data_IF_913653718424
#
_entry.id   IF_913653718424
#
_cell.length_a   1.000
_cell.length_b   1.000
_cell.length_c   1.000
_cell.angle_alpha   90.00
_cell.angle_beta   90.00
_cell.angle_gamma   90.00
#
_symmetry.space_group_name_H-M   'P 1'
#
loop_
_entity.id
_entity.type
_entity.pdbx_description
1 polymer ?
#
# COMPACT_ATOMS: atom_id res chain seq x y z
N UNK A 1 15.80 14.90 2.02
CA UNK A 1 15.91 13.30 1.88
C UNK A 1 14.16 13.44 2.58
N UNK A 2 14.11 11.89 1.83
CA UNK A 2 12.58 11.44 2.18
C UNK A 2 12.85 10.66 3.67
N UNK A 3 11.99 10.73 4.23
CA UNK A 3 12.31 10.42 5.55
C UNK A 3 11.13 9.07 5.61
N UNK A 4 11.81 8.08 6.33
CA UNK A 4 11.21 6.65 6.22
C UNK A 4 11.20 5.96 7.71
N UNK A 5 10.01 5.92 8.69
CA UNK A 5 9.82 5.22 9.57
C UNK A 5 10.15 3.89 9.68
N UNK A 6 11.39 2.80 10.59
CA UNK A 6 11.30 1.78 10.53
C UNK A 6 11.00 1.96 12.02
N UNK A 7 9.91 0.60 12.31
CA UNK A 7 9.38 0.69 13.90
C UNK A 7 9.92 -1.18 13.69
N UNK A 8 10.82 -2.03 14.33
CA UNK A 8 10.78 -3.22 14.63
C UNK A 8 11.60 -3.36 16.31
N UNK A 9 11.29 -3.88 17.02
CA UNK A 9 11.76 -4.16 18.83
C UNK A 9 13.14 -5.22 18.44
N UNK A 10 13.29 -6.24 17.42
CA UNK A 10 15.05 -6.38 17.64
C UNK A 10 15.57 -5.34 17.06
N UNK A 11 16.88 -4.85 17.56
CA UNK A 11 17.84 -3.65 17.46
C UNK A 11 18.75 -4.05 16.14
N UNK A 12 19.01 -5.11 16.20
CA UNK A 12 19.95 -5.80 14.94
C UNK A 12 19.51 -5.36 13.75
N UNK A 13 18.19 -6.00 13.67
CA UNK A 13 17.05 -5.60 11.73
C UNK A 13 17.35 -4.30 11.93
N UNK A 14 16.54 -3.60 12.60
CA UNK A 14 16.32 -2.00 13.34
C UNK A 14 17.55 -1.22 12.20
N UNK A 15 18.43 -1.40 12.86
CA UNK A 15 19.75 -0.79 12.94
C UNK A 15 20.38 -1.49 11.39
N UNK A 16 20.33 -2.76 10.78
CA UNK A 16 20.83 -2.96 9.76
C UNK A 16 19.80 -2.15 8.30
N UNK A 17 18.71 -2.44 8.64
CA UNK A 17 17.75 -1.72 8.10
C UNK A 17 17.63 0.02 7.73
N UNK A 18 18.16 0.43 8.74
CA UNK A 18 18.36 2.07 8.72
C UNK A 18 19.52 2.21 7.90
N UNK A 19 20.56 1.06 7.98
CA UNK A 19 21.80 1.67 7.71
C UNK A 19 21.96 1.78 6.06
N UNK A 20 20.48 0.25 5.45
CA UNK A 20 20.55 0.21 3.92
C UNK A 20 20.00 1.10 3.65
N UNK A 21 19.15 2.03 4.31
CA UNK A 21 18.35 2.85 3.82
C UNK A 21 19.22 4.20 3.41
N UNK A 22 19.85 4.67 5.11
CA UNK A 22 20.89 5.86 4.76
C UNK A 22 21.82 5.81 3.37
N UNK A 23 22.53 4.68 3.36
CA UNK A 23 22.91 3.73 1.84
C UNK A 23 22.54 4.66 0.66
N UNK A 24 20.92 4.18 0.14
CA UNK A 24 20.23 4.28 -0.34
C UNK A 24 19.95 6.02 -0.52
N UNK A 25 20.07 6.94 0.74
CA UNK A 25 20.10 8.12 0.34
C UNK A 25 18.38 8.86 0.73
N UNK A 26 17.95 7.97 2.12
CA UNK A 26 16.98 7.75 2.77
C UNK A 26 17.51 8.43 3.62
N UNK A 27 16.65 8.80 5.22
CA UNK A 27 16.25 9.75 6.48
C UNK A 27 15.73 8.56 7.11
N UNK A 28 16.25 7.59 7.62
CA UNK A 28 15.78 6.65 8.65
C UNK A 28 15.10 7.48 10.16
N UNK A 29 13.92 7.10 10.35
CA UNK A 29 13.50 7.36 11.89
C UNK A 29 13.67 5.84 12.57
N UNK A 30 13.45 5.61 13.73
CA UNK A 30 13.90 4.79 14.18
C UNK A 30 12.45 4.48 15.73
N UNK A 31 11.78 3.68 15.73
CA UNK A 31 11.23 2.80 16.71
C UNK A 31 11.38 2.01 17.30
N UNK A 32 11.16 1.11 18.55
CA UNK A 32 11.36 0.35 19.27
C UNK A 32 10.04 -0.70 19.63
N UNK A 33 8.85 0.07 19.34
CA UNK A 33 7.57 -0.43 19.51
C UNK A 33 6.69 0.47 19.21
N UNK A 34 5.49 -0.03 18.89
CA UNK A 34 4.20 0.40 17.92
C UNK A 34 3.81 2.18 18.55
N UNK A 35 4.11 2.40 19.96
CA UNK A 35 3.54 3.19 20.82
C UNK A 35 4.50 4.45 20.06
N UNK A 36 5.97 4.26 20.24
CA UNK A 36 7.10 5.70 19.37
C UNK A 36 6.58 5.51 18.45
N UNK A 37 6.78 4.64 17.30
CA UNK A 37 6.47 4.36 16.18
C UNK A 37 5.18 5.50 15.81
N UNK A 38 3.82 5.39 16.30
CA UNK A 38 2.90 6.34 16.16
C UNK A 38 3.15 7.91 16.93
N UNK A 39 4.05 8.43 18.01
CA UNK A 39 4.47 9.45 18.29
C UNK A 39 5.56 10.14 17.19
N UNK A 40 6.04 9.43 16.74
CA UNK A 40 7.38 9.83 15.30
C UNK A 40 6.63 10.06 14.26
N UNK A 41 5.22 9.14 14.21
CA UNK A 41 4.54 9.40 12.81
C UNK A 41 4.07 10.64 13.17
N UNK A 42 3.17 11.01 14.19
CA UNK A 42 2.51 12.34 14.57
C UNK A 42 3.45 13.41 14.22
N UNK A 43 5.11 13.65 15.17
CA UNK A 43 5.62 14.24 15.08
C UNK A 43 6.38 15.07 13.45
N UNK A 44 6.23 13.76 12.69
CA UNK A 44 6.91 14.02 11.41
C UNK A 44 5.91 13.84 10.48
N UNK A 45 5.07 15.01 9.74
CA UNK A 45 3.93 14.62 8.57
C UNK A 45 4.54 14.17 7.45
N UNK A 46 5.73 14.75 7.34
CA UNK A 46 6.63 14.60 6.10
C UNK A 46 7.45 13.36 6.21
N UNK A 47 6.98 12.00 6.66
CA UNK A 47 6.95 10.76 6.36
C UNK A 47 6.69 9.96 4.76
N UNK A 48 7.44 9.59 4.06
CA UNK A 48 7.14 9.08 2.83
C UNK A 48 6.77 8.56 2.66
N UNK A 49 7.34 6.87 3.54
CA UNK A 49 6.86 5.71 4.11
C UNK A 49 7.34 4.81 5.26
N UNK A 50 6.58 3.71 5.96
CA UNK A 50 6.62 3.37 6.74
C UNK A 50 7.09 1.71 6.95
N UNK A 51 8.07 1.32 7.25
CA UNK A 51 8.47 0.08 7.46
C UNK A 51 7.73 -0.52 8.88
N UNK A 52 7.23 -1.39 9.27
CA UNK A 52 6.93 -1.82 10.38
C UNK A 52 6.92 -3.58 10.70
N UNK A 53 7.82 -4.30 11.79
CA UNK A 53 7.35 -5.09 12.24
C UNK A 53 6.03 -5.60 13.04
N UNK A 54 5.70 -6.49 12.41
CA UNK A 54 4.44 -7.30 13.33
C UNK A 54 4.37 -7.27 14.15
N UNK A 55 5.32 -8.07 15.03
CA UNK A 55 5.42 -8.63 16.42
C UNK A 55 6.26 -7.38 17.40
N UNK A 56 5.42 -6.25 17.45
CA UNK A 56 6.11 -5.51 18.56
C UNK A 56 5.82 -5.61 19.63
N UNK A 57 6.31 -4.85 20.89
CA UNK A 57 5.61 -4.72 21.82
C UNK A 57 4.67 -3.63 22.43
N UNK A 58 3.80 -3.70 23.35
CA UNK A 58 3.19 -2.57 23.72
C UNK A 58 1.61 -2.36 22.67
N UNK A 59 2.27 -2.01 20.84
CA UNK A 59 0.85 -1.70 20.22
C UNK A 59 1.65 -2.64 19.32
N UNK A 60 1.28 -3.64 18.45
CA UNK A 60 1.61 -4.73 17.48
C UNK A 60 1.64 -3.91 15.80
N UNK A 61 2.49 -4.30 15.04
CA UNK A 61 2.54 -3.46 13.93
C UNK A 61 1.27 -3.30 13.29
N UNK A 62 0.16 -4.28 13.46
CA UNK A 62 -1.09 -4.29 12.65
C UNK A 62 -2.07 -2.88 13.40
N UNK A 63 -1.87 -2.97 14.46
CA UNK A 63 -2.85 -1.62 14.93
C UNK A 63 -2.06 -0.22 15.10
N UNK A 64 -0.87 -0.58 14.43
CA UNK A 64 -0.11 0.99 14.05
C UNK A 64 -0.65 0.97 12.55
N UNK A 65 -0.89 0.28 11.55
CA UNK A 65 -1.08 0.44 10.70
C UNK A 65 -2.10 0.98 10.27
N UNK A 66 -3.14 0.38 11.15
CA UNK A 66 -4.82 0.67 11.19
C UNK A 66 -4.63 2.27 11.74
N UNK A 67 -4.17 2.62 13.06
CA UNK A 67 -4.12 3.86 13.47
C UNK A 67 -3.44 5.01 12.01
N UNK A 68 -2.33 4.84 11.64
CA UNK A 68 -1.97 5.59 10.63
C UNK A 68 -2.74 5.93 9.79
N UNK A 69 -3.45 4.71 9.10
CA UNK A 69 -4.73 4.37 7.79
C UNK A 69 -5.87 5.58 8.26
N UNK A 70 -6.13 5.50 9.78
CA UNK A 70 -7.23 6.45 9.59
C UNK A 70 -6.63 8.03 9.41
N UNK A 71 -5.96 8.29 8.85
CA UNK A 71 -5.12 10.06 9.07
C UNK A 71 -4.23 10.14 7.54
N UNK A 72 -3.92 8.85 7.13
CA UNK A 72 -2.66 8.59 6.42
C UNK A 72 -3.05 7.47 5.12
N UNK A 73 -3.14 8.12 3.59
CA UNK A 73 -2.45 7.31 2.99
C UNK A 73 -0.68 6.44 2.81
N UNK A 74 -0.09 7.69 3.55
CA UNK A 74 1.54 6.82 3.38
C UNK A 74 1.73 5.28 3.14
N UNK A 75 2.62 4.80 2.06
CA UNK A 75 3.09 3.55 2.10
C UNK A 75 3.40 2.90 3.53
N UNK A 76 2.93 1.69 3.49
CA UNK A 76 3.40 0.86 4.33
C UNK A 76 3.31 -0.33 3.83
N UNK A 77 5.40 -0.74 4.62
CA UNK A 77 5.60 -2.43 4.20
C UNK A 77 5.33 -3.00 5.58
N UNK A 78 5.23 -4.15 5.64
CA UNK A 78 5.25 -5.16 6.85
C UNK A 78 5.92 -5.70 6.95
N UNK A 79 6.99 -6.29 7.86
CA UNK A 79 7.84 -7.22 8.34
C UNK A 79 7.41 -8.09 9.04
N UNK A 80 6.88 -9.59 8.55
CA UNK A 80 6.41 -10.93 8.81
C UNK A 80 7.44 -11.90 9.26
N UNK A 81 7.31 -13.21 10.03
CA UNK A 81 7.74 -14.08 9.93
C UNK A 81 7.35 -15.04 9.49
N UNK A 82 8.01 -15.57 8.45
CA UNK A 82 7.33 -16.93 7.49
C UNK A 82 6.60 -17.89 7.94
N UNK A 83 5.89 -17.80 9.70
CA UNK A 83 4.79 -19.11 9.78
C UNK A 83 3.49 -18.69 9.77
N UNK A 84 2.68 -17.73 9.19
CA UNK A 84 1.13 -17.58 9.87
C UNK A 84 0.55 -17.20 8.13
N UNK A 85 -0.17 -18.26 7.68
CA UNK A 85 -0.75 -17.84 6.60
C UNK A 85 -1.84 -16.98 7.55
N UNK A 86 -1.99 -16.43 8.69
CA UNK A 86 -3.32 -15.91 9.04
C UNK A 86 -3.30 -14.74 9.27
N UNK A 87 -1.69 -13.78 9.34
CA UNK A 87 -0.80 -12.64 9.29
C UNK A 87 -1.36 -12.44 8.41
N UNK A 88 -1.04 -12.47 7.07
CA UNK A 88 -1.18 -12.19 5.47
C UNK A 88 -2.80 -11.49 5.41
N UNK A 89 -3.86 -12.49 5.63
CA UNK A 89 -4.92 -12.19 5.87
C UNK A 89 -5.48 -10.51 6.82
N UNK A 90 -4.94 -11.07 7.90
CA UNK A 90 -5.38 -9.92 8.94
C UNK A 90 -4.27 -8.52 8.14
N UNK A 91 -3.59 -8.59 7.88
CA UNK A 91 -2.35 -7.53 7.61
C UNK A 91 -2.90 -6.94 6.44
N UNK A 92 -3.70 -7.44 4.99
CA UNK A 92 -4.28 -6.65 4.20
C UNK A 92 -5.80 -6.37 4.96
N UNK A 93 -6.36 -7.03 6.39
CA UNK A 93 -7.22 -5.89 6.59
C UNK A 93 -7.05 -4.71 7.19
N UNK A 94 -5.30 -4.94 7.63
CA UNK A 94 -4.84 -3.45 8.34
C UNK A 94 -4.44 -2.39 7.30
N UNK A 95 -4.56 -2.87 5.66
CA UNK A 95 -4.39 -1.88 4.73
C UNK A 95 -2.93 -1.82 4.72
N UNK A 96 -1.62 -2.50 5.23
CA UNK A 96 -0.79 -2.18 4.28
C UNK A 96 -0.32 -2.78 2.75
N UNK A 97 0.77 -1.84 1.89
CA UNK A 97 0.76 -1.70 0.67
C UNK A 97 1.68 -2.95 0.67
N UNK A 98 2.23 -3.58 1.01
CA UNK A 98 3.43 -4.78 0.74
C UNK A 98 3.47 -5.22 1.85
N UNK A 99 4.22 -6.71 2.35
CA UNK A 99 4.72 -7.55 3.15
C UNK A 99 6.18 -7.91 2.53
N UNK A 100 6.66 -8.04 3.79
CA UNK A 100 8.64 -8.88 3.51
C UNK A 100 8.44 -9.81 4.93
N UNK A 101 8.85 -10.85 4.13
CA UNK A 101 8.60 -12.02 5.31
C UNK A 101 10.35 -12.20 5.84
N UNK A 102 10.43 -12.10 7.22
CA UNK A 102 11.93 -12.25 7.51
C UNK A 102 12.15 -13.89 7.93
N UNK A 103 13.40 -14.11 7.78
CA UNK A 103 14.84 -13.40 6.91
C UNK A 103 14.94 -12.98 5.88
N UNK A 104 15.03 -11.18 5.63
CA UNK A 104 14.64 -10.86 4.03
C UNK A 104 16.28 -10.26 4.00
N UNK A 105 16.51 -10.46 2.56
CA UNK A 105 17.56 -9.79 2.10
C UNK A 105 17.09 -8.27 2.18
N UNK A 106 18.38 -7.45 2.60
CA UNK A 106 17.93 -5.93 2.90
C UNK A 106 17.78 -5.44 1.59
N UNK A 107 19.06 -5.89 0.32
CA UNK A 107 18.41 -5.35 -1.08
C UNK A 107 17.10 -5.74 -1.77
N UNK A 108 16.18 -6.70 -1.31
CA UNK A 108 14.92 -7.16 -1.91
C UNK A 108 13.87 -5.61 -1.07
N UNK A 109 14.51 -5.68 0.07
CA UNK A 109 13.46 -4.35 1.02
C UNK A 109 13.84 -3.19 0.64
N UNK A 110 14.93 -2.82 0.00
CA UNK A 110 15.26 -1.56 -0.34
C UNK A 110 14.70 -1.52 -1.80
N UNK A 111 14.66 -2.21 -2.86
CA UNK A 111 14.47 -2.59 -3.83
C UNK A 111 12.32 -2.05 -3.66
N UNK A 112 12.17 -3.04 -2.83
CA UNK A 112 10.27 -2.45 -2.47
C UNK A 112 10.11 -1.04 -2.06
N UNK A 113 11.07 -0.72 -1.15
CA UNK A 113 11.17 0.41 -0.94
C UNK A 113 10.75 1.74 -2.04
N UNK A 114 11.77 1.45 -3.00
CA UNK A 114 12.23 2.33 -4.34
C UNK A 114 10.90 2.27 -4.91
N UNK A 115 10.47 1.33 -4.88
CA UNK A 115 9.24 0.88 -6.10
C UNK A 115 7.83 1.58 -5.24
N UNK A 116 7.57 1.65 -4.46
CA UNK A 116 6.78 2.22 -3.26
C UNK A 116 6.87 3.82 -3.36
N UNK A 117 8.24 4.56 -3.28
CA UNK A 117 8.09 5.95 -3.44
C UNK A 117 8.65 6.28 -4.76
N UNK A 118 8.58 5.29 -5.88
CA UNK A 118 8.57 6.21 -7.32
C UNK A 118 7.46 6.04 -7.71
N UNK A 119 6.52 5.46 -7.43
CA UNK A 119 4.93 5.66 -8.01
C UNK A 119 4.58 6.59 -7.10
N UNK A 120 4.77 7.16 -6.42
CA UNK A 120 4.53 8.71 -6.08
C UNK A 120 4.86 9.55 -6.75
N UNK A 121 5.63 9.21 -7.64
CA UNK A 121 6.85 10.58 -8.53
C UNK A 121 6.71 10.00 -9.86
N UNK A 122 6.14 9.38 -10.46
CA UNK A 122 6.13 8.86 -12.09
C UNK A 122 5.17 10.00 -12.57
N UNK A 123 5.47 11.21 -13.49
CA UNK A 123 4.91 11.63 -14.45
C UNK A 123 4.19 10.72 -15.49
N UNK A 124 3.26 10.39 -14.84
CA UNK A 124 2.15 10.31 -15.93
C UNK A 124 1.31 11.05 -16.47
N UNK A 125 1.23 10.94 -18.37
CA UNK A 125 0.69 11.88 -19.18
C UNK A 125 -0.92 12.17 -18.09
N UNK A 126 -0.97 13.88 -17.73
CA UNK A 126 -2.30 14.07 -17.25
C UNK A 126 -3.12 13.73 -17.76
N UNK A 127 -3.91 12.84 -17.10
CA UNK A 127 -5.29 12.32 -17.59
C UNK A 127 -6.09 12.17 -16.38
N UNK A 128 -7.28 12.88 -16.77
CA UNK A 128 -8.61 13.47 -16.04
C UNK A 128 -9.32 12.17 -16.53
N UNK A 129 -9.27 10.63 -16.08
CA UNK A 129 -10.93 9.94 -15.52
C UNK A 129 -12.26 10.36 -15.04
N UNK A 130 -12.95 10.21 -15.93
CA UNK A 130 -14.08 10.22 -15.19
C UNK A 130 -15.34 9.29 -15.97
N UNK A 131 -15.98 8.43 -14.35
CA UNK A 131 -17.11 7.92 -14.87
C UNK A 131 -18.24 7.73 -14.18
N UNK A 132 -19.58 8.22 -14.69
CA UNK A 132 -20.24 8.94 -13.82
C UNK A 132 -19.84 9.96 -13.07
N UNK A 133 -19.79 9.60 -12.22
CA UNK A 133 -19.54 10.84 -10.34
C UNK A 133 -18.35 10.88 -9.87
N UNK A 134 -17.99 9.64 -10.47
CA UNK A 134 -16.57 9.48 -10.18
C UNK A 134 -15.40 10.28 -10.92
N UNK A 135 -14.51 11.11 -10.05
CA UNK A 135 -13.84 11.37 -11.05
C UNK A 135 -12.33 11.28 -10.24
N UNK A 136 -10.79 10.73 -11.46
CA UNK A 136 -9.61 10.56 -10.76
C UNK A 136 -8.96 11.34 -11.57
N UNK A 137 -8.01 11.62 -11.15
CA UNK A 137 -6.65 12.88 -11.40
C UNK A 137 -5.47 12.80 -11.41
N UNK A 138 -4.87 12.13 -12.13
CA UNK A 138 -3.50 11.10 -12.37
C UNK A 138 -2.52 11.98 -12.24
N UNK A 139 -2.61 13.09 -12.24
CA UNK A 139 -1.35 13.89 -12.32
C UNK A 139 -1.53 14.52 -10.63
N UNK A 140 -2.85 14.79 -10.38
CA UNK A 140 -2.86 15.24 -8.61
C UNK A 140 -2.81 13.54 -7.60
N UNK A 141 -2.72 12.44 -8.40
CA UNK A 141 -3.40 11.50 -7.43
C UNK A 141 -4.57 11.65 -6.65
N UNK A 142 -5.34 12.38 -7.13
CA UNK A 142 -6.68 13.14 -6.73
C UNK A 142 -7.91 11.90 -7.03
N UNK A 143 -8.98 11.33 -5.66
CA UNK A 143 -9.80 10.83 -6.32
C UNK A 143 -10.93 11.16 -5.62
N UNK A 144 -12.37 11.84 -7.00
CA UNK A 144 -13.28 12.41 -6.01
C UNK A 144 -14.52 11.54 -6.35
N UNK A 145 -15.33 11.20 -5.44
CA UNK A 145 -16.75 10.91 -6.29
C UNK A 145 -17.89 11.83 -5.51
N UNK A 146 -18.96 12.09 -6.19
CA UNK A 146 -20.01 12.73 -6.34
C UNK A 146 -19.27 14.49 -5.83
N UNK A 147 -18.33 14.57 -5.83
CA UNK A 147 -17.35 16.51 -5.86
C UNK A 147 -16.84 15.83 -4.19
N UNK A 148 -16.89 14.68 -3.51
CA UNK A 148 -16.17 14.60 -2.19
C UNK A 148 -14.85 13.94 -2.81
N UNK A 149 -13.26 14.37 -1.68
CA UNK A 149 -12.50 13.43 -2.04
C UNK A 149 -12.07 12.30 -1.32
N UNK A 150 -11.73 10.88 -1.92
CA UNK A 150 -11.74 9.68 -1.44
C UNK A 150 -10.52 9.82 -1.45
N UNK A 151 -10.03 9.07 0.13
CA UNK A 151 -8.74 8.53 0.16
C UNK A 151 -8.36 7.35 -0.09
N UNK A 152 -7.85 6.87 -0.73
CA UNK A 152 -7.10 5.69 -1.25
C UNK A 152 -5.71 5.43 -0.70
N UNK A 153 -5.39 4.20 -0.43
CA UNK A 153 -4.00 3.92 -0.29
C UNK A 153 -3.29 3.79 -1.87
N UNK A 154 -2.05 3.65 -1.76
CA UNK A 154 -1.45 3.63 -2.99
C UNK A 154 -1.83 2.51 -3.87
N UNK A 155 -1.88 1.00 -3.22
CA UNK A 155 -2.59 -0.07 -3.59
C UNK A 155 -3.93 0.48 -4.71
N UNK A 156 -4.88 0.67 -3.86
CA UNK A 156 -6.75 0.83 -4.25
C UNK A 156 -6.56 1.56 -5.17
N UNK A 157 -5.73 2.99 -5.58
CA UNK A 157 -5.18 3.78 -6.50
C UNK A 157 -4.84 2.98 -7.53
N UNK A 158 -3.81 2.43 -7.27
CA UNK A 158 -3.54 1.48 -8.25
C UNK A 158 -3.83 1.02 -9.27
N UNK A 159 -4.97 0.10 -8.33
CA UNK A 159 -6.03 -1.22 -9.38
C UNK A 159 -6.76 -0.03 -9.78
N UNK A 160 -7.86 1.40 -8.83
CA UNK A 160 -8.71 2.18 -9.97
C UNK A 160 -8.43 2.42 -10.81
N UNK A 161 -6.74 2.92 -10.74
CA UNK A 161 -6.28 3.49 -12.18
C UNK A 161 -6.16 2.85 -13.50
N UNK A 162 -5.41 1.71 -13.06
CA UNK A 162 -5.38 0.64 -13.81
C UNK A 162 -7.04 -0.23 -14.54
N UNK A 163 -7.84 -0.17 -13.80
CA UNK A 163 -8.94 -0.25 -14.46
C UNK A 163 -9.82 1.05 -14.74
N UNK A 164 -9.60 1.73 -14.37
CA UNK A 164 -10.09 2.84 -15.34
C UNK A 164 -9.63 3.52 -16.74
N UNK A 165 -8.33 3.62 -16.66
CA UNK A 165 -7.66 3.85 -17.97
C UNK A 165 -8.01 2.82 -19.16
N UNK A 166 -8.78 1.95 -18.71
CA UNK A 166 -9.07 0.99 -19.46
C UNK A 166 -10.76 0.13 -19.53
N UNK A 167 -11.82 1.21 -19.66
CA UNK A 167 -13.35 0.37 -19.39
C UNK A 167 -13.53 -0.61 -20.05
N UNK A 168 -14.18 -1.79 -19.40
CA UNK A 168 -14.75 -2.72 -19.79
C UNK A 168 -13.42 -3.77 -20.09
N UNK A 169 -12.14 -3.50 -20.51
CA UNK A 169 -10.77 -4.60 -20.22
C UNK A 169 -10.97 -5.33 -19.04
N UNK A 170 -10.80 -6.82 -18.93
CA UNK A 170 -11.02 -7.25 -18.03
C UNK A 170 -9.37 -8.02 -17.59
N UNK A 171 -8.95 -7.33 -16.42
CA UNK A 171 -7.42 -7.88 -16.18
C UNK A 171 -7.20 -9.01 -14.82
N UNK A 172 -6.27 -10.00 -15.32
CA UNK A 172 -6.69 -10.93 -14.00
C UNK A 172 -5.83 -10.84 -13.24
N UNK A 173 -5.74 -11.90 -12.05
CA UNK A 173 -5.57 -11.33 -10.65
C UNK A 173 -4.09 -11.07 -10.69
N UNK A 174 -3.54 -12.11 -11.68
CA UNK A 174 -2.17 -12.47 -11.80
C UNK A 174 -1.75 -10.94 -12.65
N UNK A 175 -2.39 -10.55 -13.19
CA UNK A 175 -1.75 -9.38 -13.99
C UNK A 175 -1.70 -8.23 -13.01
N UNK A 176 -2.83 -8.04 -12.41
CA UNK A 176 -2.89 -6.57 -11.55
C UNK A 176 -1.88 -7.30 -10.57
N UNK A 177 -1.43 -8.35 -10.03
CA UNK A 177 -0.68 -8.48 -9.08
C UNK A 177 0.94 -8.27 -9.97
N UNK A 178 1.07 -8.63 -10.64
CA UNK A 178 2.49 -8.19 -10.92
C UNK A 178 2.89 -7.15 -11.45
N UNK A 179 1.88 -6.21 -12.05
CA UNK A 179 1.74 -4.84 -12.52
C UNK A 179 1.73 -3.51 -11.38
N UNK A 180 1.36 -3.86 -10.26
CA UNK A 180 1.18 -3.48 -8.70
C UNK A 180 2.22 -4.16 -7.81
N UNK A 181 2.42 -4.93 -7.62
CA UNK A 181 2.81 -5.42 -6.99
C UNK A 181 4.56 -5.61 -7.13
N UNK A 182 4.41 -6.17 -8.32
CA UNK A 182 5.83 -6.65 -9.12
C UNK A 182 5.77 -7.90 -9.54
N UNK A 183 6.99 -8.66 -10.23
CA UNK A 183 6.97 -10.22 -10.43
C UNK A 183 7.73 -10.65 -9.21
N UNK A 184 8.31 -9.92 -8.59
CA UNK A 184 9.31 -10.74 -7.47
C UNK A 184 8.49 -10.84 -6.28
N UNK A 185 7.04 -10.46 -6.12
CA UNK A 185 6.06 -10.34 -5.44
C UNK A 185 5.96 -12.07 -4.83
N UNK A 186 5.99 -12.33 -3.54
CA UNK A 186 5.85 -14.03 -3.30
C UNK A 186 4.55 -13.70 -2.67
N UNK A 187 3.55 -13.38 -2.53
CA UNK A 187 2.29 -12.86 -1.77
C UNK A 187 1.06 -13.79 -2.42
N UNK A 188 -0.40 -13.95 -2.24
CA UNK A 188 -1.22 -14.84 -2.98
C UNK A 188 -1.95 -13.92 -3.78
N UNK A 189 -2.64 -13.96 -4.86
CA UNK A 189 -3.47 -13.82 -5.34
C UNK A 189 -4.92 -13.06 -4.91
N UNK A 190 -4.87 -13.62 -3.94
CA UNK A 190 -6.11 -12.80 -2.51
C UNK A 190 -5.79 -11.83 -1.88
N UNK A 191 -4.81 -11.10 -2.16
CA UNK A 191 -4.03 -9.93 -1.90
C UNK A 191 -4.90 -8.73 -2.88
N UNK A 192 -5.01 -8.98 -4.07
CA UNK A 192 -5.84 -8.37 -5.23
C UNK A 192 -7.28 -8.43 -4.60
N UNK A 193 -7.82 -9.50 -4.14
CA UNK A 193 -9.22 -9.63 -3.80
C UNK A 193 -9.72 -8.50 -2.55
N UNK A 194 -8.69 -8.87 -1.68
CA UNK A 194 -9.06 -7.31 -0.66
C UNK A 194 -8.82 -6.43 -0.72
N UNK A 195 -7.66 -5.94 -1.84
CA UNK A 195 -7.76 -4.91 -2.01
C UNK A 195 -9.10 -4.14 -2.35
N UNK A 196 -9.26 -4.82 -3.94
CA UNK A 196 -10.25 -4.99 -4.38
C UNK A 196 -12.03 -4.10 -3.58
N UNK A 197 -11.97 -5.58 -2.59
CA UNK A 197 -12.94 -5.28 -1.47
C UNK A 197 -13.30 -4.10 -0.81
N UNK A 198 -11.87 -3.86 0.29
CA UNK A 198 -11.38 -2.47 0.71
C UNK A 198 -12.06 -1.17 -0.47
N UNK A 199 -11.45 -1.48 -2.12
CA UNK A 199 -11.56 -0.32 -2.83
C UNK A 199 -13.20 -0.01 -2.98
N UNK A 200 -14.01 -1.09 -3.62
CA UNK A 200 -14.95 -1.34 -3.84
C UNK A 200 -16.13 -0.64 -2.02
N UNK A 201 -15.82 -0.95 -0.97
CA UNK A 201 -16.33 -0.55 0.19
C UNK A 201 -15.85 1.37 0.35
N UNK A 202 -14.72 2.04 -0.22
CA UNK A 202 -14.26 3.51 -0.25
C UNK A 202 -15.41 4.19 -1.06
N UNK A 203 -15.41 3.35 -2.34
CA UNK A 203 -16.40 4.18 -3.19
C UNK A 203 -17.78 3.54 -2.93
N UNK A 204 -18.59 2.72 -2.08
CA UNK A 204 -19.47 2.64 -2.06
C UNK A 204 -20.48 2.12 -3.07
N UNK A 205 -21.65 2.85 -3.36
CA UNK A 205 -22.43 2.02 -4.46
C UNK A 205 -22.06 2.29 -5.92
N UNK A 206 -21.05 3.58 -5.91
CA UNK A 206 -20.08 3.20 -7.21
C UNK A 206 -19.32 2.21 -7.77
N UNK A 207 -18.68 2.15 -6.09
CA UNK A 207 -17.58 0.79 -6.20
C UNK A 207 -18.48 -0.63 -6.73
N UNK A 208 -19.45 -0.56 -5.85
CA UNK A 208 -19.91 -1.74 -6.10
C UNK A 208 -21.14 -2.04 -7.80
N UNK A 209 -21.08 -1.13 -8.28
CA UNK A 209 -21.73 -0.85 -9.60
C UNK A 209 -20.96 -0.88 -10.57
N UNK A 210 -19.86 -0.56 -10.82
CA UNK A 210 -18.83 0.08 -11.67
C UNK A 210 -17.33 -0.70 -11.51
N UNK A 211 -16.78 -1.40 -10.84
CA UNK A 211 -16.02 -2.85 -10.34
C UNK A 211 -16.07 -3.87 -10.12
N UNK A 212 -16.23 -4.63 -11.63
CA UNK A 212 -17.32 -5.80 -11.71
C UNK A 212 -16.09 -7.06 -11.83
N UNK A 213 -16.81 -8.35 -10.82
CA UNK A 213 -15.76 -9.32 -10.63
C UNK A 213 -16.35 -10.18 -11.91
N UNK A 214 -15.40 -10.67 -12.69
CA UNK A 214 -15.12 -11.58 -13.58
C UNK A 214 -14.68 -13.14 -12.88
N UNK A 215 -15.67 -13.63 -12.51
CA UNK A 215 -15.53 -15.30 -11.37
C UNK A 215 -14.40 -16.13 -12.38
N UNK A 216 -13.29 -16.64 -12.02
CA UNK A 216 -12.26 -17.33 -12.36
C UNK A 216 -11.25 -16.61 -13.08
N UNK A 217 -11.79 -15.50 -13.25
CA UNK A 217 -10.42 -14.26 -13.89
C UNK A 217 -10.06 -13.64 -13.20
N UNK A 218 -10.87 -12.42 -13.15
CA UNK A 218 -10.07 -11.10 -12.58
C UNK A 218 -11.61 -10.50 -12.22
N UNK A 219 -10.99 -8.92 -12.57
CA UNK A 219 -12.00 -7.81 -12.82
C UNK A 219 -11.53 -6.83 -13.75
N UNK A 220 -12.87 -6.17 -14.17
CA UNK A 220 -12.74 -4.70 -14.81
C UNK A 220 -13.18 -3.71 -13.93
N UNK A 221 -13.30 -2.30 -14.83
CA UNK A 221 -14.95 -1.50 -14.76
C UNK A 221 -15.82 -1.27 -16.10
N UNK A 222 -16.69 -1.18 -15.59
CA UNK A 222 -18.01 -0.97 -16.69
C UNK A 222 -18.08 0.51 -16.48
N UNK A 223 -18.20 1.40 -17.42
CA UNK A 223 -18.85 2.43 -17.87
C UNK A 223 -19.97 2.01 -18.67
N UNK A 224 -21.34 2.72 -18.08
CA UNK A 224 -22.59 2.54 -18.30
C UNK A 224 -22.57 3.45 -19.95
#
# INVERSE_FOLDING_TARGET
MKKILVADDEELIMNLVCDFLRRDGYEPLSATDGEQALEIFRANPDIALVILDIMMPVIDGWEVCRTIRQTSNVPVIMLTARSQEFDELTGFEAGADDYVTKPCSPSVLMKRVAALLKRNSAKVESSVFQIDDLRLDSEAHEVWLSGTSVMLTLKEYSILYKLISAPGRVFSREQLLDDIWGFDFDGDMRTVDSHVARLRTKLGDWGSKHIRTIYGTGYKIEAD
#
